data_IF_468218220912
#
_entry.id   IF_468218220912
#
_cell.length_a   1.000
_cell.length_b   1.000
_cell.length_c   1.000
_cell.angle_alpha   90.00
_cell.angle_beta   90.00
_cell.angle_gamma   90.00
#
_symmetry.space_group_name_H-M   'P 1'
#
loop_
_entity.id
_entity.type
_entity.pdbx_description
1 polymer ?
#
# COMPACT_ATOMS: atom_id res chain seq x y z
N UNK A 1 5.51 0.03 0.48
CA UNK A 1 4.02 0.07 0.76
C UNK A 1 4.17 -1.64 1.69
N UNK A 2 3.44 -2.00 2.33
CA UNK A 2 3.35 -2.70 3.65
C UNK A 2 2.13 -3.07 3.63
N UNK A 3 0.73 -2.78 2.91
CA UNK A 3 -0.45 -3.26 3.80
C UNK A 3 -1.00 -4.62 4.28
N UNK A 4 -0.07 -5.31 3.65
CA UNK A 4 -1.03 -7.20 4.21
C UNK A 4 0.45 -7.10 5.46
N UNK A 5 1.52 -6.84 5.69
CA UNK A 5 2.30 -6.77 6.65
C UNK A 5 1.90 -5.72 8.21
N UNK A 6 1.04 -4.44 7.52
CA UNK A 6 0.55 -3.66 8.35
C UNK A 6 -0.33 -3.71 8.65
N UNK A 7 -1.16 -4.20 7.99
CA UNK A 7 -3.23 -4.51 8.61
C UNK A 7 -3.44 -6.00 8.10
N UNK A 8 -3.12 -6.67 7.87
CA UNK A 8 -3.45 -8.17 7.54
C UNK A 8 -3.46 -9.15 8.88
N UNK A 9 -2.75 -8.39 9.47
CA UNK A 9 -2.93 -9.24 11.48
C UNK A 9 -3.54 -8.61 12.06
N UNK A 10 -4.68 -7.38 11.56
CA UNK A 10 -5.71 -6.84 12.38
C UNK A 10 -7.09 -7.67 11.72
N UNK A 11 -7.28 -8.29 10.61
CA UNK A 11 -8.09 -9.35 10.81
C UNK A 11 -7.91 -10.82 11.00
N UNK A 12 -6.74 -10.98 11.25
CA UNK A 12 -6.40 -12.45 11.66
C UNK A 12 -6.48 -12.33 12.97
N UNK A 13 -6.88 -11.93 13.62
CA UNK A 13 -7.19 -11.66 15.34
C UNK A 13 -8.78 -11.62 15.54
N UNK A 14 -9.53 -11.61 14.35
CA UNK A 14 -10.81 -11.61 14.27
C UNK A 14 -11.65 -13.41 13.95
N UNK A 15 -10.40 -13.94 13.79
CA UNK A 15 -10.40 -14.92 12.89
C UNK A 15 -10.32 -16.19 14.01
N UNK A 16 -11.52 -16.52 14.29
CA UNK A 16 -11.95 -17.82 15.82
C UNK A 16 -10.74 -19.17 15.66
N UNK A 17 -10.19 -19.11 14.13
CA UNK A 17 -9.04 -20.29 14.23
C UNK A 17 -7.76 -19.90 14.63
N UNK A 18 -7.48 -18.31 14.82
CA UNK A 18 -6.06 -18.36 15.04
C UNK A 18 -5.77 -17.81 16.36
N UNK A 19 -5.37 -18.92 16.95
CA UNK A 19 -4.63 -17.88 18.58
C UNK A 19 -4.24 -16.50 18.69
N UNK A 20 -4.90 -15.86 19.31
CA UNK A 20 -4.08 -14.67 19.33
C UNK A 20 -2.56 -14.67 19.82
N UNK A 21 -2.14 -14.31 18.53
CA UNK A 21 -0.64 -13.94 17.95
C UNK A 21 -0.34 -12.94 19.04
N UNK A 22 0.82 -13.79 19.98
CA UNK A 22 1.71 -12.97 20.53
C UNK A 22 2.06 -12.04 20.00
N UNK A 23 2.33 -10.94 20.52
CA UNK A 23 2.92 -9.68 19.79
C UNK A 23 4.06 -9.74 18.86
N UNK A 24 5.26 -10.03 19.33
CA UNK A 24 5.95 -11.09 18.64
C UNK A 24 6.04 -12.17 17.49
N UNK A 25 5.47 -12.91 17.81
CA UNK A 25 4.91 -13.74 16.21
C UNK A 25 4.27 -13.01 15.54
N UNK A 26 3.29 -11.65 15.74
CA UNK A 26 2.89 -10.72 14.24
C UNK A 26 4.34 -10.06 14.20
N UNK A 27 4.90 -9.35 14.91
CA UNK A 27 5.80 -8.62 14.34
C UNK A 27 7.17 -9.40 13.17
N UNK A 28 7.35 -10.75 13.73
CA UNK A 28 8.09 -12.02 12.92
C UNK A 28 7.33 -11.90 11.38
N UNK A 29 6.06 -12.09 11.51
CA UNK A 29 5.54 -12.66 10.39
C UNK A 29 4.85 -11.34 9.42
N UNK A 30 4.47 -10.16 9.84
CA UNK A 30 4.60 -9.12 9.56
C UNK A 30 5.74 -8.70 8.51
N UNK A 31 7.33 -9.03 9.44
CA UNK A 31 8.49 -8.28 8.57
C UNK A 31 8.73 -9.68 7.54
N UNK A 32 8.50 -10.74 7.87
CA UNK A 32 8.49 -12.02 6.35
C UNK A 32 7.83 -11.49 5.32
N UNK A 33 6.36 -11.09 5.81
CA UNK A 33 5.51 -10.50 4.64
C UNK A 33 6.18 -8.93 4.09
N UNK A 34 6.51 -8.30 4.85
CA UNK A 34 7.06 -6.79 4.49
C UNK A 34 8.28 -7.07 3.49
N UNK A 35 9.01 -8.45 3.93
CA UNK A 35 10.72 -8.62 2.87
C UNK A 35 10.34 -9.40 1.20
N UNK A 36 9.16 -10.01 0.91
CA UNK A 36 8.19 -10.53 0.18
C UNK A 36 7.85 -8.71 -0.83
N UNK A 37 7.23 -8.47 -0.05
CA UNK A 37 6.20 -6.77 -0.52
C UNK A 37 7.78 -5.89 -1.41
N UNK A 38 8.61 -6.04 -0.77
CA UNK A 38 9.92 -5.21 -1.01
C UNK A 38 10.56 -5.61 -2.12
N UNK A 39 10.68 -7.22 -2.45
CA UNK A 39 11.17 -8.16 -3.45
C UNK A 39 10.77 -7.61 -4.35
N UNK A 40 9.48 -7.15 -4.62
CA UNK A 40 8.90 -6.35 -5.67
C UNK A 40 9.12 -4.99 -5.95
N UNK A 41 8.56 -3.86 -4.65
CA UNK A 41 9.04 -2.67 -5.02
C UNK A 41 10.29 -1.86 -4.90
N UNK A 42 11.00 -2.53 -4.25
CA UNK A 42 12.48 -1.84 -4.76
C UNK A 42 12.85 -2.07 -6.31
N UNK A 43 12.84 -3.48 -7.35
CA UNK A 43 13.45 -3.71 -8.39
C UNK A 43 12.27 -2.25 -9.30
N UNK A 44 11.18 -2.93 -8.93
CA UNK A 44 10.26 -1.89 -9.96
C UNK A 44 10.61 -0.28 -9.82
N UNK A 45 10.58 0.54 -8.53
CA UNK A 45 11.30 1.42 -8.58
C UNK A 45 12.45 1.76 -8.90
N UNK A 46 13.92 1.18 -8.95
CA UNK A 46 14.80 0.99 -9.43
C UNK A 46 14.82 1.09 -10.95
N UNK A 47 14.02 0.10 -11.96
CA UNK A 47 13.64 -0.03 -12.96
C UNK A 47 12.96 1.20 -14.09
N UNK A 48 12.69 2.16 -13.03
CA UNK A 48 11.31 3.42 -13.23
C UNK A 48 12.82 4.59 -13.06
N UNK A 49 13.49 4.50 -12.42
CA UNK A 49 14.10 5.52 -12.06
C UNK A 49 15.10 6.05 -13.13
N UNK A 50 14.68 7.45 -13.24
CA UNK A 50 15.97 8.20 -14.84
C UNK A 50 17.44 7.77 -14.78
N UNK A 51 18.06 7.57 -13.39
CA UNK A 51 19.34 7.61 -13.51
C UNK A 51 19.51 5.90 -13.26
N UNK A 52 18.70 5.18 -13.88
CA UNK A 52 19.16 3.91 -13.65
C UNK A 52 18.21 3.67 -15.17
N UNK A 53 17.83 4.90 -16.44
CA UNK A 53 17.59 4.01 -17.50
C UNK A 53 16.02 4.61 -17.58
N UNK A 54 15.13 4.62 -16.19
CA UNK A 54 14.33 4.51 -16.42
C UNK A 54 13.52 5.91 -16.98
N UNK A 55 12.10 6.05 -17.19
CA UNK A 55 11.52 7.61 -17.52
C UNK A 55 11.16 8.47 -16.32
N UNK A 56 11.20 8.20 -15.12
CA UNK A 56 10.51 8.89 -14.02
C UNK A 56 11.77 9.60 -13.62
N UNK A 57 11.43 10.64 -13.11
CA UNK A 57 11.83 11.52 -11.33
C UNK A 57 12.10 10.69 -9.87
N UNK A 58 12.54 10.98 -9.46
CA UNK A 58 12.36 10.49 -8.22
C UNK A 58 10.77 11.01 -7.28
N UNK A 59 10.25 12.47 -7.53
CA UNK A 59 9.76 12.95 -7.11
C UNK A 59 8.48 12.12 -7.93
N UNK A 60 8.52 12.13 -9.34
CA UNK A 60 7.41 11.43 -9.89
C UNK A 60 7.44 9.44 -9.15
N UNK A 61 8.16 9.14 -9.38
CA UNK A 61 8.20 7.97 -8.52
C UNK A 61 7.67 7.66 -7.62
N UNK A 62 7.90 8.51 -6.55
CA UNK A 62 7.12 8.62 -4.98
C UNK A 62 5.66 8.76 -5.03
N UNK A 63 5.52 9.28 -6.16
CA UNK A 63 3.72 10.28 -6.02
C UNK A 63 2.97 9.00 -6.89
N UNK A 64 3.68 8.21 -8.14
CA UNK A 64 3.21 7.15 -8.69
C UNK A 64 2.98 5.74 -7.31
N UNK A 65 4.21 5.80 -6.12
CA UNK A 65 3.52 4.43 -5.47
C UNK A 65 2.82 5.17 -4.54
N UNK A 66 2.82 6.52 -3.86
CA UNK A 66 1.71 7.01 -2.97
C UNK A 66 -0.01 6.44 -3.64
N UNK A 67 -0.46 7.21 -5.11
CA UNK A 67 -1.28 6.68 -5.91
C UNK A 67 -1.74 4.84 -5.97
N UNK A 68 -0.36 4.41 -6.02
CA UNK A 68 -0.80 2.93 -5.60
C UNK A 68 -1.19 2.61 -4.41
N UNK A 69 -0.38 3.27 -3.89
CA UNK A 69 -0.45 3.06 -1.99
C UNK A 69 -2.23 2.94 -1.76
N UNK A 70 -2.65 3.97 -1.99
CA UNK A 70 -4.04 4.18 -1.52
C UNK A 70 -5.00 3.78 -2.75
N UNK A 71 -4.54 3.06 -3.72
CA UNK A 71 -5.22 1.97 -4.62
C UNK A 71 -5.87 0.79 -3.87
N UNK A 72 -4.70 -0.10 -3.61
CA UNK A 72 -4.05 -1.15 -3.15
C UNK A 72 -5.06 -1.58 -1.86
N UNK A 73 -4.64 0.00 -1.25
CA UNK A 73 -5.33 0.09 0.64
C UNK A 73 -6.69 0.18 0.52
N UNK A 74 -7.40 0.55 -0.36
CA UNK A 74 -8.58 1.06 -0.84
C UNK A 74 -9.34 -0.35 -0.93
N UNK A 75 -8.67 -1.38 -1.80
CA UNK A 75 -9.34 -2.59 -2.32
C UNK A 75 -8.95 -3.48 -1.65
N UNK A 76 -7.75 -3.28 -0.63
CA UNK A 76 -7.90 -4.34 0.33
C UNK A 76 -8.82 -4.26 1.99
N UNK A 77 -9.05 -2.85 2.08
CA UNK A 77 -10.00 -2.79 2.99
C UNK A 77 -11.12 -2.58 2.33
N UNK A 78 -12.22 -2.82 1.22
CA UNK A 78 -13.09 -3.57 0.95
C UNK A 78 -13.02 -4.86 1.07
N UNK A 79 -11.89 -5.61 0.69
CA UNK A 79 -12.30 -6.89 0.42
C UNK A 79 -11.82 -7.73 1.87
N UNK A 80 -11.11 -6.97 2.25
CA UNK A 80 -10.56 -7.69 3.69
C UNK A 80 -11.23 -6.81 5.25
N UNK A 81 -11.71 -5.85 5.22
CA UNK A 81 -12.38 -4.78 6.10
C UNK A 81 -13.95 -5.51 5.91
N UNK A 82 -14.72 -5.45 4.82
CA UNK A 82 -16.11 -5.05 4.27
C UNK A 82 -16.88 -3.98 5.51
N UNK A 83 -16.46 -3.44 6.10
CA UNK A 83 -17.17 -2.63 7.29
C UNK A 83 -17.09 -0.79 6.70
N UNK A 84 -16.68 -0.12 5.41
CA UNK A 84 -16.51 0.79 5.18
C UNK A 84 -17.60 0.98 3.66
N UNK A 85 -18.56 1.92 4.46
CA UNK A 85 -19.85 2.46 3.50
C UNK A 85 -18.94 3.62 2.14
N UNK A 86 -18.24 3.12 1.04
CA UNK A 86 -18.31 4.42 0.61
C UNK A 86 -19.00 6.14 0.78
N UNK A 87 -18.64 6.76 1.41
CA UNK A 87 -18.48 8.05 1.66
C UNK A 87 -17.86 9.48 0.65
N UNK A 88 -18.82 10.35 0.71
CA UNK A 88 -18.50 11.31 -0.40
C UNK A 88 -17.13 11.83 -0.21
N UNK A 89 -16.16 11.95 1.12
CA UNK A 89 -14.46 11.80 1.62
C UNK A 89 -13.99 11.17 0.32
N UNK A 90 -14.27 9.93 0.39
CA UNK A 90 -13.55 9.14 -0.17
C UNK A 90 -13.15 9.27 -1.84
N UNK A 91 -14.15 9.89 -2.43
CA UNK A 91 -14.75 10.62 -3.74
C UNK A 91 -13.22 11.87 -3.65
N UNK A 92 -13.68 13.00 -2.77
CA UNK A 92 -13.33 14.12 -2.86
C UNK A 92 -11.27 13.85 -2.97
N UNK A 93 -10.85 12.69 -1.47
CA UNK A 93 -9.70 12.29 -1.74
C UNK A 93 -9.29 11.45 -2.92
N UNK A 94 -9.80 11.19 -3.33
CA UNK A 94 -9.28 10.37 -5.15
C UNK A 94 -9.15 11.34 -6.11
N UNK A 95 -10.07 12.65 -5.96
CA UNK A 95 -9.95 13.90 -6.50
C UNK A 95 -8.60 14.69 -6.22
N UNK A 96 -8.13 14.54 -4.85
CA UNK A 96 -7.25 15.02 -4.90
C UNK A 96 -6.33 14.66 -5.06
N UNK A 97 -5.88 13.49 -4.87
CA UNK A 97 -5.19 12.53 -5.96
C UNK A 97 -4.17 12.81 -7.42
N UNK A 98 -5.80 12.24 -8.46
CA UNK A 98 -5.58 13.10 -9.37
C UNK A 98 -4.69 14.67 -9.69
N UNK A 99 -5.54 15.26 -8.97
CA UNK A 99 -4.89 16.30 -9.09
C UNK A 99 -3.35 16.58 -8.42
N UNK A 100 -3.36 16.17 -8.07
CA UNK A 100 -1.22 15.85 -7.15
C UNK A 100 -0.82 14.92 -8.08
N UNK A 101 -1.47 13.62 -8.90
CA UNK A 101 -0.37 13.72 -10.20
C UNK A 101 -0.47 14.16 -11.19
N UNK A 102 -1.16 15.21 -11.77
CA UNK A 102 -1.55 16.38 -12.75
C UNK A 102 -0.57 17.43 -12.49
N UNK A 103 -0.31 17.69 -11.17
CA UNK A 103 0.78 18.70 -10.78
C UNK A 103 2.44 18.83 -10.96
N UNK A 104 2.81 16.74 -10.67
CA UNK A 104 3.69 16.58 -10.77
C UNK A 104 4.53 16.19 -12.02
N UNK A 105 3.20 15.80 -12.64
CA UNK A 105 3.78 15.52 -14.52
C UNK A 105 4.22 16.24 -15.49
N UNK A 106 3.18 17.57 -14.91
CA UNK A 106 3.41 18.94 -15.36
C UNK A 106 4.54 19.36 -15.47
#
# INVERSE_FOLDING_TARGET
FMTLAWYGHLKFDTARFFPKWGLFAVIVISWLVAFFEYCFQVPANRIGFKNFGGPFTLMQLKVIQEVITLVVFVLFSMLFFRTETFRLNHLIACVFLVLAVYFIFK
#
